data_IF_388894807114
#
_entry.id   IF_388894807114
#
_cell.length_a   1.000
_cell.length_b   1.000
_cell.length_c   1.000
_cell.angle_alpha   90.00
_cell.angle_beta   90.00
_cell.angle_gamma   90.00
#
_symmetry.space_group_name_H-M   'P 1'
#
loop_
_entity.id
_entity.type
_entity.pdbx_description
1 polymer ?
#
# COMPACT_ATOMS: atom_id res chain seq x y z
N UNK A 1 -24.93 -77.69 -20.31
CA UNK A 1 -23.86 -76.77 -21.19
C UNK A 1 -23.60 -75.22 -20.34
N UNK A 2 -22.66 -75.21 -20.75
CA UNK A 2 -22.05 -73.48 -19.37
C UNK A 2 -22.28 -72.72 -20.54
N UNK A 3 -22.87 -71.67 -20.69
CA UNK A 3 -22.46 -70.80 -21.76
C UNK A 3 -21.64 -69.90 -20.47
N UNK A 4 -20.31 -69.81 -21.37
CA UNK A 4 -19.13 -68.67 -20.63
C UNK A 4 -19.46 -67.17 -21.66
N UNK A 5 -19.90 -65.88 -20.98
CA UNK A 5 -20.55 -64.80 -21.73
C UNK A 5 -18.59 -64.00 -20.94
N UNK A 6 -17.43 -63.43 -21.93
CA UNK A 6 -16.49 -63.12 -21.59
C UNK A 6 -16.89 -61.68 -22.34
N UNK A 7 -17.05 -60.62 -21.12
CA UNK A 7 -17.42 -59.47 -21.53
C UNK A 7 -15.91 -58.79 -21.53
N UNK A 8 -15.95 -58.09 -23.04
CA UNK A 8 -14.69 -57.52 -23.54
C UNK A 8 -14.28 -56.44 -22.20
N UNK A 9 -12.91 -56.23 -21.99
CA UNK A 9 -12.69 -54.95 -21.48
C UNK A 9 -12.28 -53.66 -22.25
N UNK A 10 -13.04 -52.96 -22.02
CA UNK A 10 -13.64 -51.87 -22.97
C UNK A 10 -12.40 -50.33 -22.68
N UNK A 11 -11.32 -50.74 -21.67
CA UNK A 11 -10.34 -49.97 -21.06
C UNK A 11 -8.94 -49.60 -21.86
N UNK A 12 -8.91 -50.55 -23.36
CA UNK A 12 -7.86 -50.46 -23.56
C UNK A 12 -8.24 -49.10 -24.73
N UNK A 13 -9.32 -48.59 -25.12
CA UNK A 13 -9.28 -47.57 -26.33
C UNK A 13 -8.80 -46.33 -25.98
N UNK A 14 -7.48 -46.23 -26.57
CA UNK A 14 -6.16 -45.20 -26.64
C UNK A 14 -6.36 -44.09 -27.11
N UNK A 15 -6.72 -43.55 -26.87
CA UNK A 15 -6.92 -41.74 -27.70
C UNK A 15 -6.12 -42.07 -29.05
N UNK A 16 -6.71 -41.57 -30.01
CA UNK A 16 -6.17 -41.50 -31.16
C UNK A 16 -4.95 -40.29 -31.62
N UNK A 17 -4.08 -40.50 -31.79
CA UNK A 17 -2.75 -39.50 -32.17
C UNK A 17 -3.27 -38.65 -32.33
N UNK A 18 -4.18 -37.94 -33.38
CA UNK A 18 -5.06 -36.86 -33.56
C UNK A 18 -6.18 -36.03 -32.47
N UNK A 19 -6.64 -36.70 -31.46
CA UNK A 19 -7.62 -36.56 -30.82
C UNK A 19 -7.00 -36.36 -29.77
N UNK A 20 -5.53 -37.28 -29.12
CA UNK A 20 -4.56 -36.54 -27.75
C UNK A 20 -4.18 -35.45 -27.93
N UNK A 21 -3.28 -35.34 -29.09
CA UNK A 21 -2.93 -33.75 -29.59
C UNK A 21 -3.81 -32.58 -29.39
N UNK A 22 -5.41 -32.92 -29.83
CA UNK A 22 -6.61 -31.90 -29.56
C UNK A 22 -7.25 -31.54 -28.28
N UNK A 23 -6.86 -32.41 -27.48
CA UNK A 23 -7.03 -32.42 -26.33
C UNK A 23 -6.29 -32.03 -25.33
N UNK A 24 -4.82 -32.34 -25.39
CA UNK A 24 -3.78 -31.99 -24.84
C UNK A 24 -3.30 -30.49 -25.29
N UNK A 25 -3.50 -29.76 -26.44
CA UNK A 25 -3.48 -28.65 -26.81
C UNK A 25 -4.85 -27.53 -25.87
N UNK A 26 -6.14 -28.17 -26.24
CA UNK A 26 -7.42 -27.31 -25.62
C UNK A 26 -7.11 -27.06 -24.29
N UNK A 27 -6.71 -28.36 -23.30
CA UNK A 27 -6.54 -28.12 -21.98
C UNK A 27 -4.93 -27.00 -21.61
N UNK A 28 -4.40 -26.93 -22.69
CA UNK A 28 -3.23 -26.34 -21.87
C UNK A 28 -3.86 -25.17 -22.16
N UNK A 29 -4.27 -24.41 -23.59
CA UNK A 29 -4.61 -23.53 -23.63
C UNK A 29 -5.56 -22.37 -22.59
N UNK A 30 -6.56 -23.42 -22.14
CA UNK A 30 -7.73 -22.95 -21.33
C UNK A 30 -6.64 -22.46 -20.05
N UNK A 31 -6.07 -23.74 -19.74
CA UNK A 31 -5.20 -23.19 -18.22
C UNK A 31 -4.37 -22.27 -18.52
N UNK A 32 -3.90 -21.91 -19.63
CA UNK A 32 -2.72 -20.88 -19.70
C UNK A 32 -3.76 -19.35 -20.09
N UNK A 33 -4.72 -19.47 -20.65
CA UNK A 33 -5.65 -18.11 -20.48
C UNK A 33 -6.32 -17.84 -19.08
N UNK A 34 -6.54 -19.22 -18.67
CA UNK A 34 -7.28 -18.44 -17.35
C UNK A 34 -6.08 -18.16 -16.12
N UNK A 35 -5.22 -18.55 -16.19
CA UNK A 35 -3.99 -17.86 -15.45
C UNK A 35 -3.49 -16.72 -15.72
N UNK A 36 -3.44 -16.42 -16.95
CA UNK A 36 -3.25 -15.09 -17.53
C UNK A 36 -3.99 -14.30 -16.93
N UNK A 37 -5.26 -14.39 -16.87
CA UNK A 37 -6.26 -13.57 -16.58
C UNK A 37 -6.33 -13.27 -14.57
N UNK A 38 -6.15 -14.56 -14.06
CA UNK A 38 -5.23 -14.23 -12.79
C UNK A 38 -4.37 -13.45 -12.62
N UNK A 39 -3.30 -13.66 -13.29
CA UNK A 39 -1.86 -12.89 -13.28
C UNK A 39 -2.08 -11.29 -13.10
N UNK A 40 -2.89 -11.05 -14.32
CA UNK A 40 -3.47 -9.99 -15.14
C UNK A 40 -4.09 -9.30 -14.10
N UNK A 41 -5.00 -9.66 -13.03
CA UNK A 41 -6.08 -9.38 -12.36
C UNK A 41 -5.42 -9.10 -11.27
N UNK A 42 -3.87 -9.54 -10.62
CA UNK A 42 -3.16 -9.24 -9.29
C UNK A 42 -2.27 -8.11 -9.62
N UNK A 43 -1.94 -7.72 -10.71
CA UNK A 43 -1.12 -6.58 -11.06
C UNK A 43 -1.53 -5.05 -10.38
N UNK A 44 -2.89 -5.19 -10.75
CA UNK A 44 -4.09 -3.98 -10.25
C UNK A 44 -3.79 -3.96 -8.56
N UNK A 45 -4.18 -4.99 -7.96
CA UNK A 45 -4.02 -5.35 -6.61
C UNK A 45 -2.72 -4.50 -5.91
N UNK A 46 -1.43 -4.74 -6.38
CA UNK A 46 -0.01 -4.38 -6.14
C UNK A 46 -0.01 -2.47 -5.97
N UNK A 47 -0.79 -2.53 -5.20
CA UNK A 47 -0.69 -0.78 -4.79
C UNK A 47 0.66 -0.53 -4.82
N UNK A 48 1.27 0.40 -5.87
CA UNK A 48 2.48 0.79 -5.47
C UNK A 48 2.69 1.50 -4.21
N UNK A 49 3.68 0.94 -3.48
CA UNK A 49 3.91 1.93 -1.81
C UNK A 49 4.58 3.15 -2.30
N UNK A 50 4.15 3.87 -1.49
CA UNK A 50 4.44 5.13 -1.77
C UNK A 50 5.94 5.16 -0.84
N UNK A 51 7.12 5.82 -1.25
CA UNK A 51 8.25 5.84 -0.47
C UNK A 51 8.81 7.36 0.04
N UNK A 52 8.48 7.60 0.98
CA UNK A 52 9.67 8.84 1.20
C UNK A 52 9.93 8.94 2.52
N UNK A 53 10.98 9.89 2.78
CA UNK A 53 12.24 10.23 4.43
C UNK A 53 10.88 11.47 5.19
N UNK A 54 10.42 11.42 5.58
CA UNK A 54 9.99 12.66 7.18
C UNK A 54 11.13 12.59 8.60
N UNK A 55 11.42 13.91 8.96
CA UNK A 55 11.90 13.89 9.87
C UNK A 55 10.66 14.24 11.49
N UNK A 56 10.67 14.31 11.99
CA UNK A 56 9.70 14.92 13.10
C UNK A 56 10.87 15.37 14.18
N UNK A 57 10.91 16.22 14.85
CA UNK A 57 11.81 16.66 15.62
C UNK A 57 11.14 17.11 17.03
N UNK A 58 11.27 17.18 17.82
CA UNK A 58 10.49 18.14 19.36
C UNK A 58 11.93 19.40 19.41
N UNK A 59 11.19 20.54 19.06
CA UNK A 59 12.39 22.02 19.73
C UNK A 59 12.00 21.80 21.16
N UNK A 60 12.93 22.12 22.06
CA UNK A 60 13.14 22.78 23.21
C UNK A 60 12.18 23.58 23.84
N UNK A 61 11.81 24.60 22.89
CA UNK A 61 10.88 25.12 23.03
C UNK A 61 9.27 24.78 23.01
N UNK A 62 9.06 23.84 23.15
CA UNK A 62 8.22 23.15 22.96
C UNK A 62 7.35 23.05 21.65
N UNK A 63 8.21 23.23 20.98
CA UNK A 63 7.04 23.15 19.41
C UNK A 63 7.92 21.81 19.17
N UNK A 64 6.99 21.49 17.61
CA UNK A 64 7.35 19.91 17.11
C UNK A 64 7.55 20.41 15.35
N UNK A 65 8.39 20.10 14.98
CA UNK A 65 9.33 20.55 13.23
C UNK A 65 9.00 19.06 12.30
N UNK A 66 8.76 19.32 11.61
CA UNK A 66 8.44 18.15 10.16
C UNK A 66 9.06 18.46 9.28
N UNK A 67 10.25 17.73 9.07
CA UNK A 67 11.11 17.98 7.99
C UNK A 67 11.11 17.10 6.32
N UNK A 68 10.55 17.10 5.39
CA UNK A 68 11.02 16.20 4.43
C UNK A 68 12.42 16.33 4.12
N UNK A 69 12.92 15.01 4.08
CA UNK A 69 14.73 14.78 3.90
C UNK A 69 14.63 14.39 2.89
N UNK A 70 13.39 13.32 2.36
CA UNK A 70 13.86 12.00 1.34
C UNK A 70 12.39 12.43 0.23
N UNK A 71 12.91 12.49 -0.94
CA UNK A 71 11.53 12.47 -2.31
C UNK A 71 11.16 11.12 -2.08
N UNK A 72 11.59 10.39 -1.98
CA UNK A 72 11.56 8.95 -2.92
C UNK A 72 10.71 8.65 -4.53
N UNK A 73 9.63 8.55 -3.97
CA UNK A 73 8.51 8.24 -5.24
C UNK A 73 7.40 9.25 -4.68
N UNK A 74 7.33 9.92 -3.46
CA UNK A 74 6.46 10.67 -3.19
C UNK A 74 6.14 12.14 -4.18
N UNK A 75 4.93 12.42 -4.27
CA UNK A 75 4.71 14.11 -4.55
C UNK A 75 4.81 14.81 -4.16
N UNK A 76 4.18 14.57 -2.64
CA UNK A 76 3.87 15.15 -1.75
C UNK A 76 3.29 14.68 -0.43
N UNK A 77 4.13 15.47 0.45
CA UNK A 77 4.14 14.79 2.45
C UNK A 77 2.86 15.76 2.90
N UNK A 78 1.68 15.13 3.26
CA UNK A 78 0.80 16.00 4.36
C UNK A 78 0.87 15.19 5.79
N UNK A 79 0.90 16.55 6.66
CA UNK A 79 1.54 16.49 7.81
C UNK A 79 -0.14 16.71 8.88
N UNK A 80 -0.36 16.43 9.73
CA UNK A 80 -1.25 16.00 10.22
C UNK A 80 -1.18 15.75 11.81
N UNK A 81 -2.52 16.68 12.84
CA UNK A 81 -2.37 16.13 13.80
C UNK A 81 -3.45 15.56 15.01
N UNK A 82 -3.47 14.93 15.55
CA UNK A 82 -4.77 14.55 16.07
C UNK A 82 -5.58 15.36 17.12
N UNK A 83 -5.07 16.61 17.17
CA UNK A 83 -5.43 17.40 18.62
C UNK A 83 -5.84 18.75 17.80
N UNK A 84 -7.22 19.37 18.00
CA UNK A 84 -7.72 20.06 17.77
C UNK A 84 -7.22 21.66 18.29
N UNK A 85 -6.51 21.77 19.07
CA UNK A 85 -5.46 22.87 19.57
C UNK A 85 -4.19 23.09 19.30
N UNK A 86 -3.97 22.83 17.53
CA UNK A 86 -2.72 22.95 17.26
C UNK A 86 -2.61 23.33 15.73
N UNK A 87 -1.70 24.17 15.27
CA UNK A 87 -1.78 24.71 13.95
C UNK A 87 -2.07 23.75 13.07
N UNK A 88 -1.98 22.39 13.23
CA UNK A 88 -1.68 21.62 11.90
C UNK A 88 -2.91 20.81 11.79
N UNK A 89 -3.72 20.99 12.81
CA UNK A 89 -5.11 19.95 12.93
C UNK A 89 -5.63 19.69 11.41
N UNK A 90 -5.51 20.03 10.44
CA UNK A 90 -5.82 19.65 8.73
C UNK A 90 -4.59 20.08 7.80
N UNK A 91 -3.80 19.05 7.68
CA UNK A 91 -3.11 18.77 6.42
C UNK A 91 -2.47 19.95 5.69
N UNK A 92 -0.89 19.70 6.26
CA UNK A 92 0.08 20.93 5.51
C UNK A 92 0.64 20.37 4.49
N UNK A 93 0.15 20.22 3.55
CA UNK A 93 1.15 19.47 2.43
C UNK A 93 2.76 20.38 1.90
N UNK A 94 3.82 19.68 2.17
CA UNK A 94 4.99 20.08 1.74
C UNK A 94 5.25 19.46 0.13
N UNK A 95 5.79 20.18 -0.62
CA UNK A 95 5.59 19.94 -1.99
C UNK A 95 7.43 19.40 -2.15
N UNK A 96 8.18 20.31 -1.71
CA UNK A 96 9.64 19.63 -1.65
C UNK A 96 10.37 19.07 -0.85
N UNK A 97 11.42 18.47 -1.26
CA UNK A 97 12.23 18.32 0.05
C UNK A 97 13.16 19.10 0.58
N UNK A 98 13.52 19.57 1.54
CA UNK A 98 13.71 20.50 2.12
C UNK A 98 12.94 21.28 2.81
N UNK A 99 11.65 20.92 3.20
CA UNK A 99 10.38 21.56 3.20
C UNK A 99 9.88 21.27 4.97
N UNK A 100 9.79 21.91 5.27
CA UNK A 100 9.42 22.08 6.97
C UNK A 100 8.49 22.98 7.11
N UNK A 101 7.53 21.96 8.10
CA UNK A 101 6.34 22.53 8.96
C UNK A 101 6.34 22.94 10.05
N UNK A 102 6.62 23.49 11.12
CA UNK A 102 6.15 24.04 12.56
C UNK A 102 5.07 23.62 12.78
N UNK A 103 4.68 22.83 13.69
CA UNK A 103 3.59 22.46 14.80
C UNK A 103 3.67 22.94 16.33
N UNK A 104 3.11 23.85 16.56
CA UNK A 104 2.88 24.60 17.51
C UNK A 104 1.35 24.15 18.45
N UNK A 105 1.39 24.77 19.35
CA UNK A 105 0.59 24.48 20.93
C UNK A 105 -0.50 25.31 20.60
N UNK A 106 -1.69 26.19 19.79
CA UNK A 106 -2.42 27.21 20.66
C UNK A 106 -3.34 26.87 21.51
N UNK A 107 -4.00 25.57 22.32
CA UNK A 107 -4.32 25.81 23.47
C UNK A 107 -3.29 26.41 24.80
N UNK A 108 -4.04 26.72 26.44
CA UNK A 108 -3.78 27.86 27.35
C UNK A 108 -2.34 26.52 27.98
N UNK A 109 -2.49 25.29 27.85
CA UNK A 109 -1.88 24.45 28.50
C UNK A 109 -1.06 23.28 27.66
N UNK A 110 -0.34 22.80 28.31
CA UNK A 110 0.38 21.21 27.76
C UNK A 110 -0.38 20.48 27.13
N UNK A 111 -0.12 19.91 25.85
CA UNK A 111 -1.22 19.07 25.41
C UNK A 111 -0.04 17.96 24.63
N UNK A 112 -0.47 16.65 24.37
CA UNK A 112 0.24 15.44 23.89
C UNK A 112 -0.76 15.68 22.81
N UNK A 113 0.10 15.51 21.42
CA UNK A 113 -0.48 15.15 20.43
C UNK A 113 0.53 14.52 19.26
N UNK A 114 -0.27 13.56 18.59
CA UNK A 114 0.25 12.37 17.10
C UNK A 114 0.37 13.40 16.46
N UNK A 115 1.89 13.35 15.53
CA UNK A 115 1.75 13.94 14.39
C UNK A 115 1.87 12.50 13.41
N UNK A 116 1.36 12.83 12.57
CA UNK A 116 1.27 11.84 11.42
C UNK A 116 1.63 12.29 9.98
N UNK A 117 2.72 11.46 9.77
CA UNK A 117 2.99 11.95 8.26
C UNK A 117 2.90 11.28 6.80
N UNK A 118 2.05 11.60 6.12
CA UNK A 118 1.44 10.80 5.01
C UNK A 118 2.18 11.40 3.67
N UNK A 119 2.90 10.26 2.81
CA UNK A 119 2.83 10.71 1.81
C UNK A 119 1.91 10.23 0.50
N UNK A 120 2.04 10.90 -0.23
CA UNK A 120 0.81 10.62 -1.53
C UNK A 120 1.76 10.18 -2.62
N UNK A 121 1.05 9.71 -3.76
CA UNK A 121 2.41 9.15 -4.81
C UNK A 121 0.99 9.69 -6.31
N UNK A 122 1.63 9.55 -7.15
CA UNK A 122 1.28 9.83 -8.22
C UNK A 122 0.30 9.04 -8.96
N UNK A 123 -0.42 8.11 -8.30
CA UNK A 123 -1.29 7.40 -8.49
C UNK A 123 -2.39 7.31 -7.58
N UNK A 124 -2.40 7.90 -6.29
CA UNK A 124 -3.46 8.23 -5.56
C UNK A 124 -3.23 7.17 -4.35
N UNK A 125 -1.86 6.78 -4.30
CA UNK A 125 -1.33 5.66 -3.82
C UNK A 125 -0.94 6.69 -2.39
N UNK A 126 -1.05 6.08 -1.26
CA UNK A 126 -0.71 6.80 0.08
C UNK A 126 -0.08 5.97 0.68
N UNK A 127 0.70 6.27 2.14
CA UNK A 127 1.68 5.40 2.82
C UNK A 127 2.71 6.65 3.90
N UNK A 128 1.75 5.91 5.16
CA UNK A 128 2.01 6.39 6.08
C UNK A 128 3.62 6.52 6.82
N UNK A 129 4.55 7.68 6.51
CA UNK A 129 6.42 7.46 6.58
C UNK A 129 6.68 7.18 8.08
N UNK A 130 6.01 8.56 8.95
CA UNK A 130 6.54 8.17 10.00
C UNK A 130 5.17 8.50 11.37
N UNK A 131 4.92 8.46 12.21
CA UNK A 131 4.17 9.08 13.39
C UNK A 131 4.76 9.30 14.41
N UNK A 132 4.71 10.43 15.28
CA UNK A 132 5.44 10.04 16.47
C UNK A 132 4.54 11.12 17.35
N UNK A 133 4.57 10.68 18.86
CA UNK A 133 3.72 11.52 20.06
C UNK A 133 4.29 12.09 20.43
N UNK A 134 4.16 13.53 20.72
CA UNK A 134 5.09 14.78 20.67
C UNK A 134 4.04 15.57 21.84
N UNK A 135 4.49 15.73 22.97
CA UNK A 135 4.19 16.78 23.89
C UNK A 135 4.48 18.55 23.66
N UNK A 136 3.33 19.20 23.17
CA UNK A 136 3.71 20.58 22.66
C UNK A 136 3.24 21.79 23.60
N UNK A 137 3.86 22.46 23.91
CA UNK A 137 4.02 23.85 25.18
C UNK A 137 3.51 24.23 24.44
N UNK A 138 2.59 25.76 25.02
CA UNK A 138 2.50 27.09 24.44
C UNK A 138 3.28 27.92 24.68
N UNK A 139 4.58 28.76 23.98
CA UNK A 139 5.44 29.02 24.20
C UNK A 139 5.00 30.51 24.72
N UNK A 140 3.96 30.93 24.36
CA UNK A 140 3.06 32.57 24.95
C UNK A 140 2.94 32.53 26.33
N UNK A 141 2.76 31.58 27.23
CA UNK A 141 2.39 31.65 29.11
C UNK A 141 3.74 32.33 29.61
#
# INVERSE_FOLDING_TARGET
MKVSFEIPDFDERGVSPVIGVILMVAITVILAAVIASFVLGFGDSVSENVQAGADVSQTNDGNASVTWISEGNAVNLSVSTTSTDTNATSGVNLAEVGDSVKVYNTASGPISTTITVTAYGEGGSQTVVTQEEVTLTNSTA
#
